data_IF_781787595738
#
_entry.id   IF_781787595738
#
_cell.length_a   1.000
_cell.length_b   1.000
_cell.length_c   1.000
_cell.angle_alpha   90.00
_cell.angle_beta   90.00
_cell.angle_gamma   90.00
#
_symmetry.space_group_name_H-M   'P 1'
#
loop_
_entity.id
_entity.type
_entity.pdbx_description
1 polymer ?
#
# COMPACT_ATOMS: atom_id res chain seq x y z
N UNK A 1 24.67 -7.17 17.65
CA UNK A 1 23.92 -7.71 16.28
C UNK A 1 22.14 -7.38 16.24
N UNK A 2 21.87 -6.24 15.81
CA UNK A 2 20.80 -6.02 15.56
C UNK A 2 19.77 -6.61 15.07
N UNK A 3 18.67 -7.44 15.35
CA UNK A 3 17.87 -9.04 15.15
C UNK A 3 16.76 -7.87 14.33
N UNK A 4 17.06 -8.59 12.70
CA UNK A 4 16.38 -7.97 11.87
C UNK A 4 15.21 -9.11 11.85
N UNK A 5 13.81 -7.84 12.39
CA UNK A 5 12.35 -9.21 12.69
C UNK A 5 11.87 -8.92 11.04
N UNK A 6 11.76 -9.93 10.38
CA UNK A 6 11.58 -10.52 9.37
C UNK A 6 9.84 -10.30 9.29
N UNK A 7 9.39 -9.39 8.65
CA UNK A 7 7.71 -9.70 8.02
C UNK A 7 7.00 -10.59 6.96
N UNK A 8 6.57 -11.26 7.42
CA UNK A 8 5.61 -12.73 6.29
C UNK A 8 4.51 -12.71 6.28
N UNK A 9 3.61 -13.23 6.18
CA UNK A 9 2.00 -13.50 6.04
C UNK A 9 1.72 -14.44 7.51
N UNK A 10 2.81 -15.44 7.55
CA UNK A 10 2.85 -16.37 9.03
C UNK A 10 3.55 -15.22 9.99
N UNK A 11 3.97 -14.93 9.92
CA UNK A 11 4.53 -13.75 11.07
C UNK A 11 3.54 -12.62 11.42
N UNK A 12 2.48 -12.58 10.53
CA UNK A 12 1.71 -11.10 10.88
C UNK A 12 0.26 -11.75 11.27
N UNK A 13 -0.33 -13.34 10.79
CA UNK A 13 -1.77 -13.70 10.94
C UNK A 13 -2.09 -13.44 11.75
N UNK A 14 -3.36 -12.09 11.42
CA UNK A 14 -4.45 -11.19 12.31
C UNK A 14 -3.65 -10.16 13.63
N UNK A 15 -2.16 -10.61 13.91
CA UNK A 15 -1.72 -10.18 15.22
C UNK A 15 -1.69 -8.55 15.37
N UNK A 16 -1.97 -8.06 13.89
CA UNK A 16 -1.37 -6.13 14.10
C UNK A 16 -2.38 -5.38 13.57
N UNK A 17 -3.64 -4.99 14.15
CA UNK A 17 -4.40 -3.86 13.71
C UNK A 17 -3.54 -2.93 12.71
N UNK A 18 -3.73 -1.86 11.79
CA UNK A 18 -3.16 -1.36 11.34
C UNK A 18 -2.54 -0.16 11.60
N UNK A 19 -2.46 0.70 12.79
CA UNK A 19 -1.97 1.64 13.78
C UNK A 19 -0.53 0.44 14.06
N UNK A 20 -0.62 -0.72 14.43
CA UNK A 20 0.65 -1.57 14.80
C UNK A 20 1.47 -2.07 13.94
N UNK A 21 1.56 -1.76 12.36
CA UNK A 21 2.25 -1.59 11.75
C UNK A 21 3.66 -1.41 11.94
N UNK A 22 4.53 -2.79 11.85
CA UNK A 22 6.30 -2.31 12.27
C UNK A 22 7.20 -1.26 11.50
N UNK A 23 6.85 -0.25 11.40
CA UNK A 23 7.42 0.67 10.84
C UNK A 23 9.05 0.55 11.35
N UNK A 24 9.62 0.73 10.15
CA UNK A 24 11.50 0.48 10.49
C UNK A 24 11.59 -1.04 10.43
N UNK A 25 10.53 -1.91 10.50
CA UNK A 25 11.11 -3.42 9.91
C UNK A 25 11.55 -3.80 8.89
N UNK A 26 12.13 -4.89 8.10
CA UNK A 26 12.57 -5.34 6.85
C UNK A 26 11.48 -6.27 6.21
N UNK A 27 10.74 -5.77 4.96
CA UNK A 27 10.03 -7.03 4.44
C UNK A 27 10.46 -7.31 3.37
N UNK A 28 11.41 -8.82 3.62
CA UNK A 28 11.75 -9.34 2.34
C UNK A 28 10.95 -10.61 1.67
N UNK A 29 9.98 -10.58 0.90
CA UNK A 29 9.75 -11.73 -0.18
C UNK A 29 8.51 -11.87 -1.10
N UNK A 30 8.63 -12.42 -2.45
CA UNK A 30 7.43 -12.66 -2.84
C UNK A 30 6.26 -12.99 -2.10
N UNK A 31 5.09 -11.94 -2.30
CA UNK A 31 4.02 -12.69 -1.87
C UNK A 31 2.94 -13.53 -2.94
N UNK A 32 3.10 -14.22 -3.01
CA UNK A 32 2.57 -14.89 -4.27
C UNK A 32 0.75 -15.33 -3.88
N UNK A 33 0.35 -15.25 -3.97
CA UNK A 33 -1.83 -15.57 -3.92
C UNK A 33 -2.44 -15.95 -5.49
N UNK A 34 -3.36 -16.39 -5.55
CA UNK A 34 -3.92 -16.86 -6.92
C UNK A 34 -4.39 -15.70 -7.40
N UNK A 35 -3.78 -14.04 -7.40
CA UNK A 35 -4.08 -13.54 -7.85
C UNK A 35 -2.13 -12.81 -8.84
N UNK A 36 -1.36 -14.00 -8.34
CA UNK A 36 -0.06 -13.91 -9.21
C UNK A 36 1.00 -12.60 -8.67
N UNK A 37 0.80 -12.07 -7.90
CA UNK A 37 1.19 -10.82 -6.74
C UNK A 37 2.58 -11.36 -7.09
N UNK A 38 3.84 -10.16 -6.07
CA UNK A 38 4.06 -9.27 -6.96
C UNK A 38 5.63 -9.04 -5.72
N UNK A 39 6.51 -8.54 -5.79
CA UNK A 39 8.10 -8.35 -5.25
C UNK A 39 7.66 -6.76 -4.90
N UNK A 40 8.62 -6.56 -3.86
CA UNK A 40 8.93 -5.12 -3.00
C UNK A 40 7.36 -4.37 -2.74
N UNK A 41 7.42 -3.12 -3.19
CA UNK A 41 6.40 -2.48 -2.83
C UNK A 41 4.64 -3.15 -2.83
N UNK A 42 4.16 -3.85 -4.24
CA UNK A 42 3.00 -4.56 -3.90
C UNK A 42 2.62 -5.43 -3.23
N UNK A 43 3.53 -6.29 -3.38
CA UNK A 43 3.74 -7.52 -2.46
C UNK A 43 3.37 -7.64 -0.92
N UNK A 44 4.17 -6.79 -0.59
CA UNK A 44 3.95 -6.13 0.71
C UNK A 44 2.71 -5.56 0.79
N UNK A 45 1.75 -4.73 -0.06
CA UNK A 45 0.71 -4.16 0.58
C UNK A 45 -0.17 -5.24 0.19
N UNK A 46 0.04 -6.19 -0.73
CA UNK A 46 -1.22 -7.38 -0.77
C UNK A 46 -1.27 -8.14 0.04
N UNK A 47 0.05 -8.33 0.91
CA UNK A 47 -0.09 -9.30 1.91
C UNK A 47 -0.70 -8.60 3.25
N UNK A 48 -0.65 -7.23 3.54
CA UNK A 48 -1.09 -6.67 4.52
C UNK A 48 -2.64 -7.00 4.62
N UNK A 49 -3.15 -6.23 2.98
CA UNK A 49 -4.63 -6.36 3.01
C UNK A 49 -5.19 -7.96 3.17
N UNK A 50 -4.55 -8.98 2.49
CA UNK A 50 -4.97 -10.17 2.97
C UNK A 50 -5.08 -10.65 4.27
N UNK A 51 -4.13 -10.81 4.48
CA UNK A 51 -3.89 -10.94 6.43
C UNK A 51 -4.51 -10.15 7.24
N UNK A 52 -4.56 -8.98 7.06
CA UNK A 52 -5.33 -8.09 8.43
C UNK A 52 -6.64 -7.77 7.92
N UNK A 53 -7.63 -7.94 6.60
CA UNK A 53 -8.69 -7.57 6.14
C UNK A 53 -9.34 -8.22 5.45
N UNK A 54 -8.64 -9.46 4.93
CA UNK A 54 -9.17 -10.70 4.09
C UNK A 54 -9.23 -9.31 2.22
N UNK A 55 -10.01 -10.57 1.32
CA UNK A 55 -9.61 -10.35 -0.17
C UNK A 55 -10.02 -8.76 -0.59
N UNK A 56 -11.05 -8.22 -0.02
CA UNK A 56 -11.45 -7.01 -0.33
C UNK A 56 -11.96 -6.84 -1.75
N UNK A 57 -12.33 -5.27 -2.02
CA UNK A 57 -13.31 -5.25 -3.01
C UNK A 57 -12.35 -4.46 -4.19
N UNK A 58 -12.40 -5.23 -5.39
CA UNK A 58 -11.54 -4.32 -6.57
C UNK A 58 -11.38 -2.73 -5.93
N UNK A 59 -10.54 -1.59 -6.85
CA UNK A 59 -10.79 -0.26 -7.25
C UNK A 59 -10.74 -0.17 -8.55
N UNK A 60 -11.04 1.08 -9.02
CA UNK A 60 -11.37 1.60 -10.13
C UNK A 60 -10.05 1.66 -10.40
N UNK A 61 -9.47 1.96 -11.79
CA UNK A 61 -8.45 2.66 -12.46
C UNK A 61 -8.62 4.36 -12.66
N UNK A 62 -7.77 5.14 -12.13
CA UNK A 62 -8.63 6.37 -12.05
C UNK A 62 -7.00 7.63 -13.09
N UNK A 63 -7.25 8.11 -13.47
CA UNK A 63 -6.40 9.24 -14.05
C UNK A 63 -5.97 10.30 -13.69
N UNK A 64 -4.72 10.67 -12.72
CA UNK A 64 -4.65 12.58 -12.00
C UNK A 64 -4.76 13.35 -13.13
N UNK A 65 -4.35 13.29 -14.77
CA UNK A 65 -5.00 13.91 -15.36
C UNK A 65 -6.11 14.02 -15.31
N UNK A 66 -7.27 13.84 -15.42
CA UNK A 66 -8.74 13.45 -15.48
C UNK A 66 -9.24 13.90 -14.16
N UNK A 67 -8.83 13.52 -12.98
CA UNK A 67 -9.43 13.90 -11.48
C UNK A 67 -8.64 13.66 -10.44
N UNK A 68 -8.31 14.32 -9.49
CA UNK A 68 -7.56 15.01 -8.53
C UNK A 68 -7.44 14.09 -7.63
N UNK A 69 -5.78 14.28 -7.07
CA UNK A 69 -5.81 12.59 -6.04
C UNK A 69 -6.76 12.85 -5.17
N UNK A 70 -7.24 14.34 -4.55
CA UNK A 70 -8.30 14.21 -3.65
C UNK A 70 -9.57 13.67 -3.83
N UNK A 71 -10.11 13.87 -5.15
CA UNK A 71 -11.33 13.46 -5.66
C UNK A 71 -10.66 11.42 -5.92
N UNK A 72 -9.83 11.18 -6.20
CA UNK A 72 -9.81 9.69 -6.82
C UNK A 72 -9.54 8.97 -5.42
N UNK A 73 -9.20 9.73 -3.88
CA UNK A 73 -9.28 9.34 -2.73
C UNK A 73 -10.61 9.38 -1.81
N UNK A 74 -11.73 9.81 -2.71
CA UNK A 74 -12.89 10.06 -1.50
C UNK A 74 -13.25 9.00 -0.95
N UNK A 75 -13.33 7.75 -2.15
CA UNK A 75 -14.00 6.24 -1.70
C UNK A 75 -13.38 5.25 -1.24
N UNK A 76 -11.57 6.01 -1.20
CA UNK A 76 -10.28 4.97 -0.81
C UNK A 76 -10.56 4.56 0.98
N UNK A 77 -11.19 3.79 1.63
CA UNK A 77 -10.88 3.23 3.27
C UNK A 77 -9.66 3.08 3.28
N UNK A 78 -9.76 3.35 5.05
CA UNK A 78 -8.10 2.89 5.73
C UNK A 78 -8.39 1.85 5.60
N UNK A 79 -7.44 1.04 5.56
CA UNK A 79 -6.67 -0.77 5.21
C UNK A 79 -7.06 -0.85 3.43
N UNK A 80 -7.41 0.43 2.66
CA UNK A 80 -7.03 0.03 1.60
C UNK A 80 -6.04 0.08 0.65
N UNK A 81 -5.18 -0.90 -0.10
CA UNK A 81 -3.92 -1.60 -0.97
C UNK A 81 -4.74 -0.41 -2.29
N UNK A 82 -3.60 0.20 -2.63
CA UNK A 82 -3.41 1.12 -3.37
C UNK A 82 -2.20 1.06 -5.01
N UNK A 83 -2.68 0.25 -5.86
CA UNK A 83 -1.65 0.10 -6.81
C UNK A 83 -1.72 1.89 -7.56
N UNK A 84 -0.92 2.51 -8.06
CA UNK A 84 -0.24 4.13 -8.57
C UNK A 84 0.55 3.43 -9.58
N UNK A 85 0.07 4.03 -10.84
CA UNK A 85 1.19 4.00 -12.12
C UNK A 85 2.52 5.30 -12.04
N UNK A 86 3.44 5.16 -12.49
CA UNK A 86 4.60 5.47 -12.94
C UNK A 86 4.74 6.60 -13.44
N UNK A 87 4.54 5.96 -14.76
CA UNK A 87 4.27 5.59 -16.33
C UNK A 87 4.97 4.74 -16.82
N UNK A 88 4.56 4.19 -18.21
CA UNK A 88 4.74 3.08 -18.84
C UNK A 88 4.30 2.19 -17.68
N UNK A 89 5.14 0.84 -17.72
CA UNK A 89 4.71 -0.33 -16.69
C UNK A 89 5.11 -0.10 -15.49
N UNK A 90 5.80 0.95 -15.01
CA UNK A 90 6.08 1.15 -13.71
C UNK A 90 4.84 1.14 -12.74
N UNK A 91 5.01 0.25 -11.47
CA UNK A 91 3.35 0.58 -10.88
C UNK A 91 4.32 0.81 -9.18
N UNK A 92 3.63 1.36 -8.35
CA UNK A 92 3.85 0.90 -7.12
C UNK A 92 2.47 0.84 -6.21
N UNK A 93 2.73 0.12 -4.99
CA UNK A 93 1.92 -0.49 -3.97
C UNK A 93 2.10 0.43 -2.80
N UNK A 94 0.83 0.68 -2.13
CA UNK A 94 0.87 1.06 -0.51
C UNK A 94 -0.30 0.62 0.14
N UNK A 95 -0.56 0.69 1.25
CA UNK A 95 -1.81 0.60 2.45
C UNK A 95 -1.86 1.77 2.97
N UNK A 96 -3.29 2.28 2.50
CA UNK A 96 -3.55 3.78 3.28
C UNK A 96 -4.07 3.48 4.84
N UNK A 97 -3.47 4.35 5.44
CA UNK A 97 -3.73 4.07 7.06
C UNK A 97 -4.54 5.37 7.68
N UNK A 98 -4.44 6.61 6.96
CA UNK A 98 -5.64 7.47 7.03
C UNK A 98 -5.11 8.64 6.40
N UNK A 99 -6.66 9.29 5.71
CA UNK A 99 -6.68 10.52 5.06
C UNK A 99 -6.63 12.26 5.76
N UNK A 100 -6.43 13.03 5.27
CA UNK A 100 -6.28 14.24 5.73
C UNK A 100 -6.63 15.29 4.41
N UNK A 101 -6.99 16.53 5.09
CA UNK A 101 -6.68 17.34 3.99
C UNK A 101 -5.95 17.57 2.93
N UNK A 102 -4.99 17.34 3.23
CA UNK A 102 -3.52 17.85 2.47
C UNK A 102 -2.66 16.55 1.78
N UNK A 103 -3.64 15.37 2.22
CA UNK A 103 -2.72 13.91 1.78
C UNK A 103 -3.06 12.97 2.39
N UNK A 104 -2.29 11.81 2.33
CA UNK A 104 -2.43 10.38 2.96
C UNK A 104 -1.27 10.43 4.02
N UNK A 105 -1.84 9.59 5.46
CA UNK A 105 -0.56 8.72 5.40
C UNK A 105 -1.03 7.14 5.04
N UNK A 106 0.31 6.68 4.94
CA UNK A 106 0.15 5.14 4.39
C UNK A 106 1.71 4.25 4.85
N UNK A 107 1.49 3.45 5.31
CA UNK A 107 2.34 2.03 5.11
C UNK A 107 2.76 1.96 3.83
N UNK A 108 4.50 1.56 3.57
CA UNK A 108 4.49 1.27 1.98
C UNK A 108 5.83 0.39 2.52
N UNK A 109 6.31 -0.32 1.54
CA UNK A 109 7.63 -0.71 1.66
C UNK A 109 8.62 -0.57 0.54
N UNK A 110 9.88 -0.27 0.65
CA UNK A 110 11.01 -0.80 -0.47
C UNK A 110 10.47 0.91 -0.99
N UNK A 111 10.27 2.05 -0.14
CA UNK A 111 10.57 3.49 -1.02
C UNK A 111 11.65 4.32 -0.74
N UNK A 112 12.88 3.60 -0.28
CA UNK A 112 14.17 3.74 -0.32
C UNK A 112 14.97 2.99 -1.07
N UNK A 113 14.41 2.11 -1.30
CA UNK A 113 14.77 0.86 -2.05
C UNK A 113 15.85 -0.06 -0.45
N UNK A 114 15.46 0.29 0.27
CA UNK A 114 16.33 -0.93 1.13
C UNK A 114 14.83 -1.89 2.30
N UNK A 115 14.14 -2.06 1.15
CA UNK A 115 12.84 -3.24 1.88
C UNK A 115 12.62 -3.05 3.18
N UNK A 116 12.87 -1.68 3.80
CA UNK A 116 12.15 -0.98 4.64
C UNK A 116 10.67 -0.36 4.87
N UNK A 117 9.93 -0.91 6.03
CA UNK A 117 8.59 -0.43 6.02
C UNK A 117 8.40 0.81 6.30
N UNK A 118 8.05 1.47 5.64
CA UNK A 118 8.18 2.68 6.04
C UNK A 118 6.57 3.85 6.36
N UNK A 119 6.56 4.15 7.53
CA UNK A 119 4.72 5.21 7.41
C UNK A 119 5.50 6.26 7.31
N UNK A 120 4.40 7.06 6.37
CA UNK A 120 4.66 8.47 5.53
C UNK A 120 3.85 9.32 5.71
N UNK A 121 3.40 10.26 5.34
CA UNK A 121 2.79 11.43 4.70
C UNK A 121 3.16 11.90 3.19
N UNK A 122 1.60 11.04 2.79
CA UNK A 122 2.29 11.68 1.09
C UNK A 122 1.10 12.87 0.52
N UNK A 123 1.34 13.83 0.57
CA UNK A 123 0.64 15.14 0.34
C UNK A 123 0.22 14.37 -0.93
N UNK A 124 -0.90 15.70 -1.48
CA UNK A 124 -1.85 15.51 -2.95
C UNK A 124 -0.99 16.18 -3.72
N UNK A 125 -0.06 17.64 -3.68
CA UNK A 125 1.02 17.86 -4.63
C UNK A 125 2.27 16.69 -4.82
N UNK A 126 2.49 16.34 -3.69
CA UNK A 126 3.57 14.67 -4.05
C UNK A 126 3.12 13.75 -4.62
N UNK A 127 1.30 13.27 -4.44
CA UNK A 127 1.20 12.47 -5.29
C UNK A 127 1.11 12.60 -6.80
N UNK A 128 0.64 13.65 -7.33
CA UNK A 128 0.87 14.33 -8.72
C UNK A 128 2.10 14.03 -9.18
N UNK A 129 2.98 14.34 -8.38
CA UNK A 129 5.00 14.78 -8.98
C UNK A 129 5.05 13.33 -9.51
N UNK A 130 4.70 12.54 -8.63
CA UNK A 130 5.47 11.07 -8.52
C UNK A 130 4.46 10.29 -9.45
N UNK A 131 3.41 10.05 -9.39
CA UNK A 131 2.42 8.98 -10.13
C UNK A 131 1.23 9.89 -10.91
N UNK A 132 1.12 8.88 -12.34
CA UNK A 132 0.28 9.43 -12.94
C UNK A 132 -1.27 8.97 -13.42
N UNK A 133 -2.05 8.03 -11.94
CA UNK A 133 -2.83 8.04 -11.65
C UNK A 133 -2.59 6.28 -10.64
N UNK A 134 -3.92 6.36 -10.37
CA UNK A 134 -4.43 4.94 -9.59
C UNK A 134 -4.49 4.04 -11.22
N UNK A 135 -3.74 2.42 -11.05
CA UNK A 135 -4.35 1.55 -11.73
C UNK A 135 -4.84 0.21 -11.35
N UNK A 136 -5.40 0.17 -9.97
CA UNK A 136 -5.79 -0.80 -9.60
C UNK A 136 -5.45 -0.59 -7.77
N UNK A 137 -5.72 -1.95 -7.09
CA UNK A 137 -5.83 -1.67 -5.83
C UNK A 137 -7.31 -2.48 -5.48
N UNK A 138 -7.51 -2.82 -4.13
CA UNK A 138 -8.52 -3.03 -3.52
C UNK A 138 -8.94 -2.00 -1.85
N UNK A 139 -10.20 -2.28 -1.55
CA UNK A 139 -10.73 -1.72 -0.42
C UNK A 139 -11.20 -2.82 0.35
N UNK A 140 -10.51 -2.47 1.94
CA UNK A 140 -10.99 -3.81 2.30
C UNK A 140 -12.45 -4.15 2.81
N UNK A 141 -12.55 -5.59 2.66
CA UNK A 141 -13.66 -6.52 3.18
C UNK A 141 -14.02 -6.42 5.15
N UNK A 142 -15.31 -6.36 5.59
CA UNK A 142 -15.34 -6.34 6.87
C UNK A 142 -14.74 -8.22 6.98
N UNK A 143 -14.04 -8.16 7.64
CA UNK A 143 -14.11 -9.81 8.07
C UNK A 143 -14.76 -10.17 9.18
#
# INVERSE_FOLDING_TARGET
>A
MAYVTWVTPATWDGKYPLPDLPAGKIWTGPYQNSEGTGYSCIGFARMVLDATYGRGSSLSKVSFSEVSPQDAFKNIKKGARVTFSRGGDQQHGLIVASKSSSGIKAYDCNVKDDNTISYYDLSWARMKEKYTGIIGGYNPSAR
#
